data_IF_744895851324
#
_entry.id   IF_744895851324
#
_cell.length_a   1.000
_cell.length_b   1.000
_cell.length_c   1.000
_cell.angle_alpha   90.00
_cell.angle_beta   90.00
_cell.angle_gamma   90.00
#
_symmetry.space_group_name_H-M   'P 1'
#
loop_
_entity.id
_entity.type
_entity.pdbx_description
1 polymer ?
#
# COMPACT_ATOMS: atom_id res chain seq x y z
N UNK A 1 17.41 1.74 20.78
CA UNK A 1 18.70 1.42 20.11
C UNK A 1 18.56 0.42 19.24
N UNK A 2 19.74 1.12 18.27
CA UNK A 2 20.32 0.07 16.90
C UNK A 2 21.65 0.08 16.94
N UNK A 3 21.91 -0.90 16.54
CA UNK A 3 23.23 -1.18 16.34
C UNK A 3 24.65 -0.89 17.13
N UNK A 4 24.10 -1.01 18.45
CA UNK A 4 24.79 -0.24 19.41
C UNK A 4 24.67 1.20 20.05
N UNK A 5 24.27 1.95 19.44
CA UNK A 5 23.66 3.35 18.98
C UNK A 5 22.52 3.95 19.69
N UNK A 6 22.23 4.81 20.65
CA UNK A 6 20.75 5.01 20.56
C UNK A 6 20.49 6.38 19.83
N UNK A 7 19.66 6.15 18.74
CA UNK A 7 18.98 6.72 17.49
C UNK A 7 17.47 7.34 17.88
N UNK A 8 16.81 8.17 17.23
CA UNK A 8 15.83 8.84 16.81
C UNK A 8 15.43 7.88 15.22
N UNK A 9 14.45 7.02 15.46
CA UNK A 9 13.95 6.53 14.02
C UNK A 9 13.03 6.90 12.97
N UNK A 10 13.00 8.34 12.24
CA UNK A 10 12.44 8.57 11.49
C UNK A 10 11.57 7.72 10.34
N UNK A 11 10.31 7.58 10.32
CA UNK A 11 9.91 6.33 9.01
C UNK A 11 8.61 7.35 8.56
N UNK A 12 9.11 6.88 6.87
CA UNK A 12 8.16 7.59 5.61
C UNK A 12 8.68 6.57 5.12
N UNK A 13 7.03 6.22 4.40
CA UNK A 13 6.82 5.18 3.38
C UNK A 13 7.10 3.90 4.19
N UNK A 14 7.07 3.91 5.32
CA UNK A 14 7.54 2.35 6.55
C UNK A 14 6.61 2.73 8.04
N UNK A 15 6.83 1.45 7.98
CA UNK A 15 5.99 1.25 9.66
C UNK A 15 6.97 0.85 10.50
N UNK A 16 6.63 0.68 11.80
CA UNK A 16 6.96 0.11 12.65
C UNK A 16 7.10 -1.40 12.76
N UNK A 17 7.74 -2.40 12.75
CA UNK A 17 7.99 -3.91 13.23
C UNK A 17 8.58 -4.36 13.93
N UNK A 18 8.93 -3.71 14.92
CA UNK A 18 9.14 -4.76 16.04
C UNK A 18 8.57 -6.30 16.46
N UNK A 19 9.40 -7.17 17.27
CA UNK A 19 9.26 -8.35 17.72
C UNK A 19 7.85 -8.28 17.92
N UNK A 20 7.07 -9.12 17.43
CA UNK A 20 5.67 -9.27 18.07
C UNK A 20 4.46 -8.04 17.78
N UNK A 21 4.82 -7.05 17.39
CA UNK A 21 4.32 -6.13 17.27
C UNK A 21 3.10 -6.15 16.04
N UNK A 22 2.01 -5.93 16.17
CA UNK A 22 1.01 -6.03 15.07
C UNK A 22 0.87 -4.50 14.37
N UNK A 23 0.72 -4.63 12.64
CA UNK A 23 0.53 -3.39 11.90
C UNK A 23 -0.62 -3.82 10.91
N UNK A 24 -0.94 -3.03 10.12
CA UNK A 24 -1.64 -3.30 8.89
C UNK A 24 -0.77 -2.76 7.68
N UNK A 25 -0.94 -3.29 6.82
CA UNK A 25 0.02 -3.12 5.55
C UNK A 25 -1.12 -2.66 4.56
N UNK A 26 -1.94 -1.52 4.11
CA UNK A 26 -3.27 -1.48 3.18
C UNK A 26 -2.11 -1.57 1.67
N UNK A 27 -2.95 -2.28 1.21
CA UNK A 27 -3.31 -2.36 -0.37
C UNK A 27 -3.54 -1.08 -1.19
N UNK A 28 -3.50 -1.24 -2.39
CA UNK A 28 -4.16 -0.27 -3.08
C UNK A 28 -5.72 -0.64 -3.53
N UNK A 29 -6.24 0.60 -4.01
CA UNK A 29 -8.05 -0.04 -4.43
C UNK A 29 -7.94 -1.09 -5.42
N UNK A 30 -8.29 -2.01 -5.07
CA UNK A 30 -8.71 -3.46 -5.56
C UNK A 30 -7.25 -4.38 -5.33
N UNK A 31 -6.76 -4.10 -3.96
CA UNK A 31 -5.69 -5.44 -3.79
C UNK A 31 -5.51 -5.34 -2.12
N UNK A 32 -5.32 -6.59 -1.85
CA UNK A 32 -5.69 -7.31 -0.54
C UNK A 32 -4.97 -6.18 0.02
N UNK A 33 -4.93 -6.21 1.41
CA UNK A 33 -4.56 -5.24 2.74
C UNK A 33 -4.13 -6.10 3.51
N UNK A 34 -3.32 -6.34 4.47
CA UNK A 34 -2.96 -7.53 5.21
C UNK A 34 -2.43 -6.70 6.70
N UNK A 35 -3.04 -7.95 7.26
CA UNK A 35 -2.76 -7.69 9.36
C UNK A 35 -1.47 -8.47 9.11
N UNK A 36 -0.11 -8.27 9.88
CA UNK A 36 0.69 -8.58 9.99
C UNK A 36 1.68 -8.40 11.45
N UNK A 37 2.62 -9.31 11.88
CA UNK A 37 2.83 -9.11 13.24
C UNK A 37 4.99 -9.06 12.61
N UNK A 38 5.26 -8.03 13.38
CA UNK A 38 6.97 -7.66 13.37
C UNK A 38 7.44 -8.90 13.99
N UNK A 39 8.88 -9.18 12.76
CA UNK A 39 10.10 -9.60 13.13
C UNK A 39 11.19 -9.33 13.67
N UNK A 40 11.08 -7.80 14.33
CA UNK A 40 12.17 -7.38 14.67
C UNK A 40 13.45 -7.23 14.34
N UNK A 41 13.30 -7.22 12.43
CA UNK A 41 14.78 -6.97 12.06
C UNK A 41 15.48 -6.10 12.27
N UNK A 42 16.52 -6.15 13.01
CA UNK A 42 18.01 -4.85 13.18
C UNK A 42 18.49 -4.58 12.14
N UNK A 43 18.33 -5.21 10.68
CA UNK A 43 19.14 -4.63 10.13
C UNK A 43 17.89 -3.82 8.89
N UNK A 44 16.91 -3.77 9.24
CA UNK A 44 15.20 -2.51 8.69
C UNK A 44 15.22 -1.28 9.73
N UNK A 45 16.24 -1.16 11.02
CA UNK A 45 15.67 -0.69 12.06
C UNK A 45 14.04 -1.36 12.59
N UNK A 46 13.77 -2.77 12.65
CA UNK A 46 12.73 -2.70 13.07
C UNK A 46 11.36 -2.00 12.33
N UNK A 47 11.74 -2.12 10.94
CA UNK A 47 10.59 -1.15 10.29
C UNK A 47 9.98 -2.27 8.99
N UNK A 48 9.06 -2.12 8.60
CA UNK A 48 8.69 -2.58 7.21
C UNK A 48 8.08 -1.73 6.25
N UNK A 49 7.59 -2.42 4.94
CA UNK A 49 6.79 -1.27 4.25
C UNK A 49 5.72 -0.81 4.62
N UNK A 50 4.88 0.46 4.63
CA UNK A 50 3.47 0.61 5.16
C UNK A 50 2.75 0.62 4.00
N UNK A 51 2.99 0.07 3.02
CA UNK A 51 2.09 -0.22 1.48
C UNK A 51 2.56 -0.67 0.36
N UNK A 52 2.09 -0.95 -0.76
CA UNK A 52 2.64 -1.51 -1.67
C UNK A 52 3.95 -1.00 -2.55
N UNK A 53 3.73 0.72 -1.82
CA UNK A 53 4.54 1.71 -2.92
C UNK A 53 4.23 1.96 -4.49
N UNK A 54 4.55 3.12 -4.65
CA UNK A 54 3.81 3.54 -6.45
C UNK A 54 4.89 3.33 -7.34
N UNK A 55 4.31 2.27 -8.50
CA UNK A 55 5.39 2.68 -9.52
C UNK A 55 5.69 3.80 -10.39
N UNK A 56 4.68 4.83 -10.17
CA UNK A 56 4.37 5.97 -10.76
C UNK A 56 3.78 7.03 -10.04
N UNK A 57 4.18 8.03 -10.16
CA UNK A 57 3.90 9.36 -9.92
C UNK A 57 2.64 9.96 -10.08
N UNK A 58 1.65 10.80 -9.15
CA UNK A 58 0.49 11.14 -9.34
C UNK A 58 0.03 11.69 -10.67
N UNK A 59 0.96 12.39 -11.07
CA UNK A 59 0.45 12.64 -12.41
C UNK A 59 0.63 12.08 -13.52
N UNK A 60 1.43 11.17 -13.55
CA UNK A 60 1.98 10.13 -14.71
C UNK A 60 1.16 9.34 -14.51
N UNK A 61 0.16 8.88 -13.34
CA UNK A 61 -1.26 7.73 -12.90
C UNK A 61 -2.18 8.90 -14.21
N UNK A 62 -2.38 10.05 -13.95
CA UNK A 62 -3.35 10.74 -14.35
C UNK A 62 -3.45 10.72 -15.79
N UNK A 63 -2.02 10.62 -16.22
CA UNK A 63 -1.81 11.02 -17.60
C UNK A 63 -1.81 9.32 -18.50
N UNK A 64 -0.82 8.33 -18.03
CA UNK A 64 -0.74 7.13 -18.49
C UNK A 64 -1.84 6.22 -18.57
N UNK A 65 -2.25 6.71 -17.28
CA UNK A 65 -3.40 5.39 -17.32
C UNK A 65 -4.44 4.90 -17.90
N UNK A 66 -5.79 4.15 -18.19
CA UNK A 66 -6.60 4.03 -19.05
C UNK A 66 -7.54 4.18 -17.78
N UNK A 67 -8.82 5.00 -18.01
CA UNK A 67 -9.92 5.27 -17.10
C UNK A 67 -10.68 3.98 -17.16
N UNK A 68 -11.26 3.85 -18.13
CA UNK A 68 -11.91 2.83 -18.61
C UNK A 68 -11.38 1.44 -17.87
N UNK A 69 -10.33 1.02 -18.21
CA UNK A 69 -9.76 -0.49 -18.14
C UNK A 69 -9.09 -0.18 -16.50
N UNK A 70 -8.74 0.75 -15.61
CA UNK A 70 -9.02 1.02 -14.49
C UNK A 70 -10.28 0.52 -13.53
N UNK A 71 -11.19 1.24 -14.05
CA UNK A 71 -12.73 1.76 -14.22
C UNK A 71 -13.17 -0.70 -13.79
N UNK A 72 -12.88 -0.90 -14.76
CA UNK A 72 -13.54 -2.28 -15.40
C UNK A 72 -12.80 -3.54 -14.34
N UNK A 73 -11.18 -2.81 -14.13
CA UNK A 73 -10.38 -3.88 -13.26
C UNK A 73 -11.24 -3.89 -11.61
N UNK A 74 -11.29 -2.80 -11.27
CA UNK A 74 -12.05 -2.52 -9.95
C UNK A 74 -13.59 -3.30 -9.51
N UNK A 75 -14.09 -3.23 -11.11
CA UNK A 75 -15.85 -3.70 -11.41
C UNK A 75 -15.82 -5.48 -11.53
N UNK A 76 -14.64 -5.39 -12.36
CA UNK A 76 -14.53 -7.29 -11.99
C UNK A 76 -14.22 -7.97 -10.85
N UNK A 77 -13.81 -7.22 -9.88
CA UNK A 77 -13.11 -7.19 -8.65
C UNK A 77 -14.65 -7.78 -7.76
N UNK A 78 -15.62 -6.86 -8.16
CA UNK A 78 -16.68 -6.82 -7.36
C UNK A 78 -16.46 -5.51 -6.00
N UNK A 79 -15.41 -4.62 -6.31
CA UNK A 79 -14.77 -3.73 -5.68
C UNK A 79 -15.78 -2.23 -6.06
N UNK A 80 -16.38 -1.98 -4.97
CA UNK A 80 -17.39 -0.63 -4.84
C UNK A 80 -16.33 0.46 -4.69
N UNK A 81 -15.93 1.19 -5.88
CA UNK A 81 -15.34 2.63 -5.62
C UNK A 81 -16.24 3.77 -6.37
N UNK A 82 -14.89 4.89 -5.83
CA UNK A 82 -15.61 6.13 -6.32
C UNK A 82 -14.25 6.95 -7.73
N UNK A 83 -13.70 6.02 -8.82
CA UNK A 83 -13.40 6.21 -9.57
C UNK A 83 -14.06 6.86 -10.76
N UNK A 84 -14.27 8.08 -11.10
CA UNK A 84 -15.37 8.87 -11.99
C UNK A 84 -14.44 9.59 -13.16
N UNK A 85 -13.57 10.06 -12.95
CA UNK A 85 -12.47 10.67 -14.22
C UNK A 85 -10.96 10.67 -13.79
N UNK A 86 -10.55 10.87 -14.96
CA UNK A 86 -8.74 11.19 -14.90
C UNK A 86 -8.10 11.38 -13.89
N UNK A 87 -8.98 12.75 -12.79
CA UNK A 87 -8.05 13.40 -12.04
C UNK A 87 -8.00 12.46 -10.82
N UNK A 88 -9.11 11.04 -10.78
CA UNK A 88 -9.13 9.87 -9.64
C UNK A 88 -7.89 8.64 -10.25
N UNK A 89 -7.24 8.78 -11.20
CA UNK A 89 -6.37 7.47 -11.59
C UNK A 89 -5.23 7.76 -10.84
N UNK A 90 -4.69 8.77 -9.78
CA UNK A 90 -3.62 8.62 -9.27
C UNK A 90 -3.82 7.62 -8.07
N UNK A 91 -5.06 7.42 -7.51
CA UNK A 91 -4.88 6.19 -6.37
C UNK A 91 -5.67 4.89 -7.09
N UNK A 92 -5.44 4.68 -8.74
CA UNK A 92 -6.07 3.25 -8.92
C UNK A 92 -4.78 2.30 -9.07
N UNK A 93 -5.27 1.33 -9.09
CA UNK A 93 -4.41 -0.16 -8.96
C UNK A 93 -3.21 0.20 -9.71
N UNK A 94 -3.40 0.15 -10.87
CA UNK A 94 -2.52 0.04 -11.75
C UNK A 94 -1.05 1.09 -11.53
N UNK A 95 -1.51 2.37 -10.64
CA UNK A 95 -0.34 3.36 -9.97
C UNK A 95 0.66 2.65 -8.96
N UNK A 96 0.38 1.38 -8.36
CA UNK A 96 0.66 0.88 -7.29
C UNK A 96 1.69 -0.50 -8.43
N UNK A 97 2.63 -0.54 -7.20
CA UNK A 97 3.56 -1.95 -7.61
C UNK A 97 2.64 -3.08 -7.03
N UNK A 98 2.70 -4.45 -7.45
CA UNK A 98 1.89 -5.90 -6.77
C UNK A 98 2.16 -6.10 -4.97
N UNK A 99 1.26 -6.07 -4.44
CA UNK A 99 0.87 -5.61 -2.83
C UNK A 99 1.87 -7.10 -2.84
N UNK A 100 1.66 -8.30 -3.72
CA UNK A 100 1.79 -9.78 -3.10
C UNK A 100 3.48 -9.74 -3.18
N UNK A 101 3.83 -9.39 -4.71
CA UNK A 101 5.58 -9.17 -4.46
C UNK A 101 6.03 -8.59 -3.60
N UNK A 102 5.60 -7.09 -2.72
CA UNK A 102 5.66 -6.61 -1.47
C UNK A 102 6.46 -7.31 -0.53
N UNK A 103 4.60 -8.13 -0.40
CA UNK A 103 5.06 -8.49 0.89
C UNK A 103 6.06 -9.99 0.30
N UNK A 104 5.87 -10.83 -0.18
CA UNK A 104 7.33 -11.61 -0.33
C UNK A 104 8.09 -11.31 -0.13
N UNK A 105 8.99 -10.10 -0.88
CA UNK A 105 10.28 -9.34 -0.95
C UNK A 105 10.43 -9.12 0.84
N UNK A 106 9.16 -8.95 2.00
CA UNK A 106 9.85 -7.89 3.36
C UNK A 106 9.18 -9.59 3.91
N UNK A 107 9.16 -10.64 3.92
CA UNK A 107 9.52 -11.69 4.48
C UNK A 107 9.94 -11.87 5.83
N UNK A 108 11.30 -11.25 5.79
CA UNK A 108 12.17 -11.47 7.01
C UNK A 108 12.04 -10.23 7.87
N UNK A 109 11.19 -9.26 7.60
CA UNK A 109 10.84 -8.43 8.00
C UNK A 109 9.48 -8.50 9.42
N UNK A 110 8.35 -9.08 8.55
CA UNK A 110 7.32 -9.19 9.15
C UNK A 110 6.13 -10.84 8.54
N UNK A 111 5.48 -11.16 9.53
CA UNK A 111 4.53 -12.20 9.34
C UNK A 111 3.08 -11.79 8.81
N UNK A 112 2.53 -12.30 8.21
CA UNK A 112 1.66 -12.28 7.68
C UNK A 112 0.43 -13.50 8.52
N UNK A 113 -0.44 -12.29 9.34
CA UNK A 113 -1.27 -12.61 10.07
C UNK A 113 -2.30 -13.29 9.45
N UNK A 114 -3.41 -12.08 8.52
CA UNK A 114 -4.54 -11.94 7.92
C UNK A 114 -4.18 -11.79 6.73
N UNK A 115 -4.87 -11.94 5.92
CA UNK A 115 -5.46 -11.54 4.52
C UNK A 115 -6.75 -10.79 4.60
N UNK A 116 -6.78 -9.47 3.87
CA UNK A 116 -8.08 -9.01 3.91
C UNK A 116 -8.34 -8.55 2.62
N UNK A 117 -9.87 -9.00 1.81
CA UNK A 117 -9.98 -8.74 0.32
C UNK A 117 -11.02 -7.76 0.11
N UNK A 118 -10.48 -6.69 -0.35
CA UNK A 118 -11.31 -5.37 -0.06
C UNK A 118 -12.86 -5.48 -1.28
N UNK A 119 -14.12 -5.07 -0.11
CA UNK A 119 -15.47 -5.03 -0.68
C UNK A 119 -15.60 -3.36 -1.40
N UNK A 120 -14.86 -2.41 -0.90
CA UNK A 120 -15.08 -1.42 -1.27
C UNK A 120 -14.18 -0.58 -0.71
N UNK A 121 -13.76 0.87 -1.53
CA UNK A 121 -12.41 2.17 -1.00
C UNK A 121 -13.42 3.16 -0.84
N UNK A 122 -13.27 3.98 -0.15
CA UNK A 122 -13.40 5.21 -0.14
C UNK A 122 -12.11 6.32 0.08
N UNK A 123 -11.93 7.30 -1.17
CA UNK A 123 -10.61 7.86 -1.20
C UNK A 123 -11.32 9.39 -1.98
N UNK A 124 -9.93 10.18 -0.74
CA UNK A 124 -10.32 11.67 -1.16
C UNK A 124 -10.42 11.77 -2.87
N UNK A 125 -10.95 12.69 -3.59
CA UNK A 125 -10.65 13.25 -4.91
C UNK A 125 -10.26 14.47 -4.43
N UNK A 126 -9.16 14.92 -5.23
CA UNK A 126 -8.81 15.79 -5.50
C UNK A 126 -9.36 16.97 -6.39
N UNK A 127 -9.95 15.99 -7.86
CA UNK A 127 -10.36 16.43 -8.78
C UNK A 127 -12.08 16.92 -8.38
N UNK A 128 -12.33 16.89 -7.39
CA UNK A 128 -13.50 17.04 -7.18
C UNK A 128 -14.30 19.06 -7.18
N UNK A 129 -12.98 19.52 -7.74
CA UNK A 129 -13.01 21.36 -7.24
C UNK A 129 -12.85 21.77 -9.08
N UNK A 130 -13.06 21.08 -10.17
CA UNK A 130 -13.28 22.21 -11.63
C UNK A 130 -14.77 21.56 -11.84
#
# INVERSE_FOLDING_TARGET
NHFGQNVIVHRKGATSAKEGELGIIPGSQGTKSYIVKGKGNKESFESCSHGSGRRMGRMAARRDLDLEEEKKRLDDMGVVHAIRGKGDLDEAPGAYKDIAQVMANQADLVDIVVELTPLGVIKSSDGGVD
#
